data_IF_406385106830
#
_entry.id   IF_406385106830
#
_cell.length_a   1.000
_cell.length_b   1.000
_cell.length_c   1.000
_cell.angle_alpha   90.00
_cell.angle_beta   90.00
_cell.angle_gamma   90.00
#
_symmetry.space_group_name_H-M   'P 1'
#
loop_
_entity.id
_entity.type
_entity.pdbx_description
1 polymer ?
#
# COMPACT_ATOMS: atom_id res chain seq x y z
N UNK A 1 13.14 12.70 20.52
CA UNK A 1 14.06 12.14 20.02
C UNK A 1 13.95 10.60 19.01
N UNK A 2 13.19 10.74 17.91
CA UNK A 2 12.60 10.09 17.33
C UNK A 2 14.19 8.71 16.66
N UNK A 3 14.01 7.91 17.13
CA UNK A 3 15.10 7.07 16.85
C UNK A 3 14.90 6.62 15.24
N UNK A 4 15.91 6.89 14.81
CA UNK A 4 16.30 6.82 13.01
C UNK A 4 16.68 5.62 12.44
N UNK A 5 16.39 4.79 13.44
CA UNK A 5 16.25 2.73 13.87
C UNK A 5 15.31 2.79 12.23
N UNK A 6 16.26 2.46 11.25
CA UNK A 6 15.42 1.65 9.94
C UNK A 6 14.33 0.38 10.83
N UNK A 7 13.06 1.06 10.14
CA UNK A 7 12.00 0.53 10.21
C UNK A 7 12.11 -0.59 9.35
N UNK A 8 12.72 -2.17 10.08
CA UNK A 8 12.15 -3.13 9.51
C UNK A 8 11.00 -3.28 8.99
N UNK A 9 10.76 -3.55 7.46
CA UNK A 9 9.05 -4.21 7.13
C UNK A 9 9.03 -6.06 6.93
N UNK A 10 8.33 -6.64 7.96
CA UNK A 10 7.86 -8.05 8.15
C UNK A 10 6.68 -8.15 7.62
N UNK A 11 6.51 -9.53 6.92
CA UNK A 11 5.00 -9.77 6.42
C UNK A 11 4.46 -10.52 7.81
N UNK A 12 3.23 -10.60 8.38
CA UNK A 12 2.20 -10.81 8.86
C UNK A 12 1.49 -11.40 8.35
N UNK A 13 0.89 -12.90 8.71
CA UNK A 13 -0.11 -13.69 8.23
C UNK A 13 -1.32 -13.51 8.92
N UNK A 14 -2.61 -13.20 8.99
CA UNK A 14 -4.02 -13.39 9.56
C UNK A 14 -4.38 -14.67 8.97
N UNK A 15 -5.31 -15.58 9.61
CA UNK A 15 -6.58 -16.07 9.44
C UNK A 15 -7.70 -15.37 9.64
N UNK A 16 -8.73 -15.02 8.84
CA UNK A 16 -10.26 -14.67 8.76
C UNK A 16 -11.23 -15.50 8.44
N UNK A 17 -11.48 -16.61 8.77
CA UNK A 17 -12.65 -17.31 8.42
C UNK A 17 -12.12 -18.27 7.35
N UNK A 18 -11.26 -19.12 7.92
CA UNK A 18 -10.21 -20.48 7.92
C UNK A 18 -9.57 -19.89 6.22
N UNK A 19 -9.46 -18.36 6.11
CA UNK A 19 -8.95 -17.66 4.59
C UNK A 19 -7.44 -16.67 5.47
N UNK A 20 -6.21 -17.51 4.63
CA UNK A 20 -4.89 -16.28 5.40
C UNK A 20 -4.88 -15.21 4.19
N UNK A 21 -4.40 -14.07 4.82
CA UNK A 21 -4.39 -12.72 4.91
C UNK A 21 -3.04 -12.28 5.58
N UNK A 22 -2.42 -11.08 4.58
CA UNK A 22 -1.15 -10.73 4.57
C UNK A 22 -0.69 -9.29 5.00
N UNK A 23 -0.23 -9.18 6.08
CA UNK A 23 -0.07 -7.44 5.92
C UNK A 23 1.48 -7.12 6.19
N UNK A 24 1.87 -6.38 5.61
CA UNK A 24 3.42 -5.42 5.61
C UNK A 24 2.83 -4.67 6.86
N UNK A 25 4.04 -5.00 7.88
CA UNK A 25 4.26 -3.93 9.30
C UNK A 25 5.60 -3.79 9.29
N UNK A 26 5.23 -2.62 10.14
CA UNK A 26 6.71 -1.59 10.49
C UNK A 26 6.61 -1.57 12.45
N UNK A 27 7.58 -2.09 12.48
CA UNK A 27 7.19 -2.20 14.44
C UNK A 27 8.42 -0.99 14.09
N UNK A 28 8.40 -0.12 15.69
CA UNK A 28 9.00 1.00 16.18
C UNK A 28 8.37 1.05 17.86
N UNK A 29 9.05 1.87 18.49
CA UNK A 29 8.63 2.02 19.93
C UNK A 29 8.17 3.62 19.98
N UNK A 30 6.87 3.30 20.70
CA UNK A 30 6.02 4.28 20.78
C UNK A 30 6.05 4.34 22.70
N UNK A 31 6.53 5.49 23.21
CA UNK A 31 6.55 5.90 24.49
C UNK A 31 7.65 4.42 25.09
N UNK A 32 8.52 4.50 24.49
CA UNK A 32 9.09 3.27 24.76
C UNK A 32 9.19 2.30 24.88
N UNK A 33 8.14 1.90 24.23
CA UNK A 33 7.03 0.53 24.12
C UNK A 33 7.55 -0.23 22.64
N UNK A 34 7.65 -1.22 22.43
CA UNK A 34 7.41 -1.92 20.81
C UNK A 34 5.93 -2.01 20.44
N UNK A 35 5.78 -1.64 19.42
CA UNK A 35 4.64 -0.87 19.21
C UNK A 35 4.49 -1.49 17.77
N UNK A 36 3.51 -1.85 16.86
CA UNK A 36 3.39 -1.44 15.52
C UNK A 36 2.78 -0.38 14.96
N UNK A 37 4.01 0.53 14.38
CA UNK A 37 3.77 1.83 13.82
C UNK A 37 3.09 2.14 12.53
N UNK A 38 3.22 1.36 11.62
CA UNK A 38 2.41 0.91 10.22
C UNK A 38 2.14 0.17 10.07
N UNK A 39 0.73 -0.37 9.55
CA UNK A 39 0.48 -1.57 8.84
C UNK A 39 -0.18 -1.45 7.42
N UNK A 40 -0.02 -1.81 6.23
CA UNK A 40 -0.67 -2.30 4.96
C UNK A 40 -0.62 -3.39 4.65
N UNK A 41 -2.13 -3.25 3.82
CA UNK A 41 -2.69 -4.54 3.44
C UNK A 41 -2.40 -5.36 2.55
N UNK A 42 -1.81 -6.42 2.37
CA UNK A 42 -1.42 -7.34 1.17
C UNK A 42 -2.49 -7.71 0.42
N UNK A 43 -3.56 -8.41 0.63
CA UNK A 43 -4.58 -9.39 0.87
C UNK A 43 -4.42 -10.97 1.10
N UNK A 44 -4.82 -12.04 0.62
CA UNK A 44 -4.11 -13.15 -0.06
C UNK A 44 -3.23 -13.23 -0.69
N UNK A 45 -2.28 -14.59 -0.66
CA UNK A 45 -1.28 -15.16 -1.54
C UNK A 45 -1.68 -14.99 -2.66
N UNK A 46 -2.95 -14.82 -3.21
CA UNK A 46 -3.09 -15.06 -4.27
C UNK A 46 -3.05 -14.05 -5.16
N UNK A 47 -3.88 -12.68 -4.40
CA UNK A 47 -3.56 -10.91 -4.51
C UNK A 47 -1.85 -10.58 -4.90
N UNK A 48 -1.51 -11.39 -3.74
CA UNK A 48 -0.14 -11.08 -4.00
C UNK A 48 1.39 -11.65 -4.88
N UNK A 49 0.67 -12.59 -5.47
CA UNK A 49 1.47 -13.31 -7.13
C UNK A 49 0.79 -12.67 -7.89
N UNK A 50 -0.36 -12.24 -8.31
CA UNK A 50 -1.07 -11.22 -9.28
C UNK A 50 -0.44 -10.17 -9.34
N UNK A 51 -0.30 -9.31 -8.10
CA UNK A 51 0.43 -8.07 -8.10
C UNK A 51 1.95 -8.30 -8.63
N UNK A 52 2.46 -9.18 -8.29
CA UNK A 52 4.14 -9.32 -8.64
C UNK A 52 4.50 -9.65 -9.94
N UNK A 53 3.75 -10.65 -10.71
CA UNK A 53 2.87 -11.05 -12.14
C UNK A 53 2.65 -9.73 -13.14
N UNK A 54 2.28 -8.83 -12.27
CA UNK A 54 1.61 -7.14 -13.08
C UNK A 54 2.97 -6.93 -12.86
N UNK A 55 3.48 -6.35 -11.98
CA UNK A 55 4.87 -5.63 -11.87
C UNK A 55 6.08 -6.06 -12.83
N UNK A 56 5.78 -7.34 -13.09
CA UNK A 56 7.26 -8.03 -14.22
C UNK A 56 6.55 -7.84 -15.58
N UNK A 57 5.11 -7.51 -16.07
CA UNK A 57 4.88 -7.50 -17.10
C UNK A 57 4.71 -5.64 -17.58
N UNK A 58 4.92 -5.11 -16.64
CA UNK A 58 5.41 -3.58 -17.14
C UNK A 58 7.03 -3.04 -17.31
N UNK A 59 6.88 -2.29 -18.68
CA UNK A 59 8.05 -2.11 -19.00
C UNK A 59 8.82 -0.70 -17.82
N UNK A 60 9.82 -0.63 -17.31
CA UNK A 60 10.19 -0.14 -15.96
C UNK A 60 9.89 1.15 -16.25
N UNK A 61 9.76 1.81 -17.23
CA UNK A 61 9.34 3.74 -17.33
C UNK A 61 8.36 3.61 -16.80
N UNK A 62 7.28 2.91 -17.17
CA UNK A 62 5.43 2.79 -16.07
C UNK A 62 5.73 2.88 -14.95
N UNK A 63 6.70 2.10 -14.11
CA UNK A 63 7.23 1.82 -12.32
C UNK A 63 7.29 3.39 -11.98
N UNK A 64 7.57 4.42 -12.59
CA UNK A 64 8.31 5.50 -11.83
C UNK A 64 7.27 6.07 -11.79
N UNK A 65 6.35 6.11 -13.04
CA UNK A 65 5.11 7.46 -12.93
C UNK A 65 4.02 7.03 -11.80
N UNK A 66 3.77 5.73 -11.92
CA UNK A 66 2.79 5.46 -11.10
C UNK A 66 3.30 5.34 -8.97
N UNK A 67 4.21 5.41 -8.99
CA UNK A 67 5.26 5.40 -7.60
C UNK A 67 5.03 7.53 -7.72
N UNK A 68 5.00 8.14 -8.12
CA UNK A 68 5.36 9.89 -8.27
C UNK A 68 3.81 10.59 -7.93
N UNK A 69 2.69 9.32 -8.44
CA UNK A 69 1.60 10.20 -8.52
C UNK A 69 0.59 9.54 -7.22
N UNK A 70 0.64 9.99 -6.30
CA UNK A 70 0.07 9.68 -5.13
C UNK A 70 -1.03 10.59 -5.09
N UNK A 71 -1.95 11.11 -5.71
CA UNK A 71 -3.29 11.65 -6.19
C UNK A 71 -3.85 12.07 -7.14
N UNK A 72 -4.81 11.48 -7.71
CA UNK A 72 -5.56 11.69 -8.94
C UNK A 72 -6.98 10.94 -8.63
N UNK A 73 -8.27 10.85 -8.62
CA UNK A 73 -9.11 11.04 -9.27
C UNK A 73 -9.70 9.24 -9.15
N UNK A 74 -10.29 8.31 -7.77
CA UNK A 74 -11.59 8.07 -8.45
C UNK A 74 -12.64 8.64 -6.88
N UNK A 75 -12.92 9.88 -7.50
CA UNK A 75 -13.91 10.69 -7.06
C UNK A 75 -15.06 11.73 -7.91
N UNK A 76 -15.91 11.03 -8.75
CA UNK A 76 -16.78 11.32 -9.57
C UNK A 76 -16.89 12.99 -9.73
N UNK A 77 -16.36 13.90 -10.59
CA UNK A 77 -17.24 14.72 -10.50
C UNK A 77 -17.99 15.26 -11.84
N UNK A 78 -18.16 14.28 -12.94
CA UNK A 78 -18.89 14.95 -14.19
C UNK A 78 -20.12 16.07 -13.61
N UNK A 79 -19.37 16.53 -13.59
CA UNK A 79 -20.75 18.21 -14.14
C UNK A 79 -20.03 19.00 -15.36
N UNK A 80 -20.79 18.73 -15.97
CA UNK A 80 -20.29 19.87 -17.46
C UNK A 80 -20.20 20.87 -16.92
N UNK A 81 -19.08 21.51 -18.00
CA UNK A 81 -19.00 22.54 -18.40
C UNK A 81 -19.41 23.03 -19.59
N UNK A 82 -20.74 23.80 -19.79
CA UNK A 82 -21.79 24.46 -20.87
C UNK A 82 -21.41 25.50 -20.92
N UNK A 83 -20.40 26.34 -21.64
CA UNK A 83 -20.48 27.61 -21.75
C UNK A 83 -22.04 28.24 -22.18
N UNK A 84 -22.77 29.13 -21.62
CA UNK A 84 -23.37 30.17 -22.21
C UNK A 84 -23.88 31.32 -21.28
N UNK A 85 -23.11 32.51 -21.35
CA UNK A 85 -23.21 33.74 -21.89
C UNK A 85 -22.84 34.82 -21.41
#
# INVERSE_FOLDING_TARGET
MYCLLRFMTTIIKKILNGNPYFYAVKSGRVNGKPRIVSQVYLGTADNIVEMKKQCESLPYIKIKVALAHPAASNGVCSRHRSKFR
#
